data_IF_600694655169
#
_entry.id   IF_600694655169
#
_cell.length_a   1.000
_cell.length_b   1.000
_cell.length_c   1.000
_cell.angle_alpha   90.00
_cell.angle_beta   90.00
_cell.angle_gamma   90.00
#
_symmetry.space_group_name_H-M   'P 1'
#
loop_
_entity.id
_entity.type
_entity.pdbx_description
1 polymer ?
#
# COMPACT_ATOMS: atom_id res chain seq x y z
N UNK A 1 13.06 14.21 7.38
CA UNK A 1 13.57 14.93 6.25
C UNK A 1 15.03 15.55 6.02
N UNK A 2 15.20 16.46 7.60
CA UNK A 2 16.63 17.08 7.14
C UNK A 2 17.92 16.26 7.33
N UNK A 3 17.71 15.33 7.59
CA UNK A 3 19.05 14.14 7.53
C UNK A 3 18.95 13.61 6.09
N UNK A 4 18.37 13.27 5.20
CA UNK A 4 18.27 13.51 3.95
C UNK A 4 19.27 14.48 3.32
N UNK A 5 18.95 15.78 3.55
CA UNK A 5 19.89 16.89 2.82
C UNK A 5 21.29 16.79 3.22
N UNK A 6 21.29 16.44 4.35
CA UNK A 6 22.71 16.50 4.45
C UNK A 6 23.81 15.34 4.51
N UNK A 7 23.08 14.41 3.25
CA UNK A 7 24.10 12.75 3.20
C UNK A 7 24.69 13.23 1.87
N UNK A 8 25.63 12.56 1.70
CA UNK A 8 26.66 12.51 0.49
C UNK A 8 26.11 11.96 -0.56
N UNK A 9 26.53 11.77 -1.88
CA UNK A 9 25.87 11.02 -3.47
C UNK A 9 25.92 9.97 -3.01
N UNK A 10 26.95 9.30 -2.04
CA UNK A 10 26.65 7.82 -2.02
C UNK A 10 26.41 7.19 -1.34
N UNK A 11 26.19 8.32 0.19
CA UNK A 11 25.23 7.62 0.99
C UNK A 11 23.23 7.84 0.12
N UNK A 12 23.47 9.00 -0.23
CA UNK A 12 22.18 8.61 -1.07
C UNK A 12 21.65 7.71 -1.90
N UNK A 13 22.75 7.27 -2.59
CA UNK A 13 22.71 6.08 -3.80
C UNK A 13 22.15 4.76 -2.87
N UNK A 14 23.17 4.42 -2.10
CA UNK A 14 22.96 3.11 -1.07
C UNK A 14 21.93 3.13 -0.57
N UNK A 15 21.06 4.61 0.26
CA UNK A 15 19.74 4.17 1.05
C UNK A 15 18.98 4.00 -0.33
N UNK A 16 18.51 4.68 -1.48
CA UNK A 16 17.66 4.73 -2.31
C UNK A 16 18.06 2.72 -2.73
N UNK A 17 19.28 2.46 -3.05
CA UNK A 17 19.25 0.97 -3.46
C UNK A 17 18.48 -0.07 -2.60
N UNK A 18 18.59 0.17 -1.38
CA UNK A 18 18.12 -0.17 0.07
C UNK A 18 16.62 -0.26 0.18
N UNK A 19 16.03 0.92 0.26
CA UNK A 19 14.72 1.58 0.22
C UNK A 19 13.79 0.53 -1.32
N UNK A 20 14.31 0.09 -2.35
CA UNK A 20 13.92 0.07 -3.57
C UNK A 20 14.38 -1.52 -3.58
N UNK A 21 14.71 -2.47 -3.04
CA UNK A 21 15.33 -3.54 -3.03
C UNK A 21 13.84 -4.55 -2.38
N UNK A 22 12.83 -4.05 -1.78
CA UNK A 22 11.57 -5.01 -2.17
C UNK A 22 10.72 -4.39 -0.30
N UNK A 23 9.63 -4.86 -0.45
CA UNK A 23 8.94 -4.53 0.57
C UNK A 23 8.23 -5.41 1.26
N UNK A 24 7.49 -5.08 2.81
CA UNK A 24 6.59 -5.80 3.05
C UNK A 24 5.29 -5.87 2.29
N UNK A 25 4.35 -6.57 2.07
CA UNK A 25 2.98 -6.71 1.64
C UNK A 25 2.34 -8.39 2.45
N UNK A 26 0.93 -8.14 1.95
CA UNK A 26 0.21 -9.57 1.24
C UNK A 26 0.97 -10.10 0.68
N UNK A 27 1.15 -11.70 1.21
CA UNK A 27 0.69 -13.03 -0.06
C UNK A 27 -0.57 -12.79 -0.68
N UNK A 28 -0.59 -13.95 -1.78
CA UNK A 28 -1.82 -13.86 -2.65
C UNK A 28 -2.63 -14.55 -1.81
N UNK A 29 -2.29 -15.76 -0.86
CA UNK A 29 -3.29 -16.25 -0.27
C UNK A 29 -4.20 -15.28 1.04
N UNK A 30 -3.34 -14.21 1.32
CA UNK A 30 -4.16 -13.26 2.13
C UNK A 30 -5.22 -12.50 1.35
N UNK A 31 -5.11 -11.88 0.36
CA UNK A 31 -5.07 -11.38 -0.68
C UNK A 31 -6.82 -12.12 -1.31
N UNK A 32 -7.06 -13.40 -1.63
CA UNK A 32 -8.10 -14.23 -1.80
C UNK A 32 -8.64 -14.40 -0.33
N UNK A 33 -8.03 -14.59 0.33
CA UNK A 33 -9.12 -14.82 2.02
C UNK A 33 -9.48 -13.03 2.29
N UNK A 34 -9.13 -12.35 1.79
CA UNK A 34 -9.64 -10.94 2.33
C UNK A 34 -10.71 -10.89 1.37
N UNK A 35 -10.84 -11.29 -0.23
CA UNK A 35 -11.47 -11.15 -1.51
C UNK A 35 -13.11 -11.70 -0.76
N UNK A 36 -13.22 -12.85 -0.09
CA UNK A 36 -14.41 -13.55 0.23
C UNK A 36 -14.91 -12.45 1.23
N UNK A 37 -14.59 -11.51 1.58
CA UNK A 37 -15.01 -11.05 2.87
C UNK A 37 -15.76 -9.29 3.16
N UNK A 38 -16.85 -9.68 1.58
CA UNK A 38 -17.59 -8.36 1.12
C UNK A 38 -16.90 -7.51 1.19
N UNK A 39 -15.69 -6.85 1.51
CA UNK A 39 -14.99 -5.85 1.79
C UNK A 39 -14.82 -4.84 -0.19
N UNK A 40 -14.49 -3.68 0.30
CA UNK A 40 -14.48 -2.89 -0.68
C UNK A 40 -13.29 -2.50 -1.23
N UNK A 41 -11.90 -2.29 0.08
CA UNK A 41 -10.56 -1.63 -0.17
C UNK A 41 -9.93 -2.37 0.74
N UNK A 42 -8.87 -2.65 0.57
CA UNK A 42 -7.53 -2.97 0.94
C UNK A 42 -6.60 -1.85 1.39
N UNK A 43 -6.02 -1.41 2.38
CA UNK A 43 -5.07 -0.46 2.69
C UNK A 43 -3.41 -0.79 3.27
N UNK A 44 -2.73 -0.52 3.21
CA UNK A 44 -1.38 -0.34 4.06
C UNK A 44 -0.36 0.81 3.61
N UNK A 45 0.70 0.38 4.32
CA UNK A 45 1.82 1.65 4.12
C UNK A 45 2.80 1.80 4.30
N UNK A 46 2.59 0.69 3.15
CA UNK A 46 3.96 0.23 2.13
C UNK A 46 3.85 1.02 0.25
N UNK A 47 4.43 0.45 -0.26
CA UNK A 47 4.13 1.67 -1.88
C UNK A 47 2.94 0.19 -2.44
N UNK A 48 3.40 -0.91 -2.84
CA UNK A 48 2.34 -1.32 -3.18
C UNK A 48 1.26 -2.51 -2.77
N UNK A 49 1.74 -2.58 -1.15
CA UNK A 49 0.99 -3.39 -0.27
C UNK A 49 0.65 -5.10 -0.84
N UNK A 50 1.34 -5.06 -1.87
CA UNK A 50 2.08 -6.71 -2.40
C UNK A 50 3.32 -6.99 -1.60
N UNK A 51 3.66 -8.11 -1.30
CA UNK A 51 5.19 -8.41 -0.89
C UNK A 51 6.03 -8.33 -2.18
N UNK A 52 6.89 -7.67 -1.62
CA UNK A 52 7.92 -7.36 -2.97
C UNK A 52 9.18 -7.99 -2.32
N UNK A 53 10.01 -8.41 -3.49
CA UNK A 53 10.02 -8.47 -5.26
C UNK A 53 9.40 -10.00 -5.86
N UNK A 54 9.34 -10.58 -5.26
CA UNK A 54 8.35 -11.99 -5.22
C UNK A 54 7.95 -12.64 -4.41
N UNK A 55 6.46 -12.24 -4.32
CA UNK A 55 5.57 -12.48 -3.33
C UNK A 55 5.58 -13.96 -3.22
N UNK A 56 4.02 -15.11 -2.74
CA UNK A 56 4.16 -15.65 -2.62
C UNK A 56 3.83 -17.06 -4.31
N UNK A 57 4.18 -16.24 -5.24
CA UNK A 57 4.22 -16.60 -6.60
C UNK A 57 5.35 -17.00 -7.43
N UNK A 58 6.13 -16.42 -6.94
CA UNK A 58 7.38 -16.22 -7.41
C UNK A 58 7.92 -15.03 -8.53
N UNK A 59 8.75 -14.64 -8.90
CA UNK A 59 9.96 -13.36 -9.50
C UNK A 59 9.20 -13.19 -10.84
N UNK A 60 8.11 -13.99 -11.06
CA UNK A 60 7.07 -14.05 -12.79
C UNK A 60 6.42 -13.01 -12.50
N UNK A 61 5.93 -12.86 -11.26
CA UNK A 61 4.76 -11.80 -10.83
C UNK A 61 4.75 -10.78 -9.43
N UNK A 62 5.00 -10.01 -10.66
CA UNK A 62 5.39 -8.35 -10.11
C UNK A 62 3.90 -7.72 -8.87
N UNK A 63 2.85 -7.66 -9.02
CA UNK A 63 1.53 -7.29 -8.34
C UNK A 63 0.86 -8.52 -8.15
N UNK A 64 0.64 -9.73 -7.26
CA UNK A 64 -0.36 -10.72 -7.63
C UNK A 64 -1.71 -10.38 -7.10
N UNK A 65 -1.15 -9.50 -5.57
CA UNK A 65 -2.70 -8.80 -5.25
C UNK A 65 -3.38 -8.23 -6.14
N UNK A 66 -3.05 -7.06 -6.32
CA UNK A 66 -3.39 -5.93 -7.06
C UNK A 66 -4.29 -6.88 -8.56
N UNK A 67 -3.52 -7.46 -8.95
CA UNK A 67 -4.34 -8.77 -10.02
C UNK A 67 -5.70 -9.26 -9.75
N UNK A 68 -5.68 -10.38 -8.21
CA UNK A 68 -6.39 -10.87 -7.91
C UNK A 68 -7.71 -10.16 -7.18
N UNK A 69 -7.06 -8.26 -6.84
CA UNK A 69 -8.38 -7.64 -5.96
C UNK A 69 -8.95 -6.99 -6.91
N UNK A 70 -8.52 -6.15 -7.70
CA UNK A 70 -8.38 -5.11 -8.61
C UNK A 70 -9.37 -5.47 -10.07
N UNK A 71 -8.61 -6.39 -10.71
CA UNK A 71 -8.84 -6.85 -11.78
C UNK A 71 -10.06 -7.39 -11.82
N UNK A 72 -9.72 -8.98 -11.11
CA UNK A 72 -10.46 -9.61 -11.51
C UNK A 72 -11.82 -9.46 -10.29
N UNK A 73 -11.81 -8.65 -8.97
CA UNK A 73 -13.10 -8.22 -8.13
C UNK A 73 -13.51 -7.51 -7.87
N UNK A 74 -12.96 -6.29 -8.80
CA UNK A 74 -13.27 -4.70 -8.08
C UNK A 74 -13.14 -4.29 -7.09
N UNK A 75 -11.76 -5.05 -6.29
CA UNK A 75 -11.79 -4.33 -5.01
C UNK A 75 -10.52 -3.52 -4.67
N UNK A 76 -11.20 -2.17 -4.16
CA UNK A 76 -9.31 -1.27 -4.85
C UNK A 76 -8.43 -1.37 -3.48
N UNK A 77 -7.43 -0.82 -3.65
CA UNK A 77 -6.59 -0.88 -3.26
C UNK A 77 -5.87 0.99 -2.57
N UNK A 78 -5.17 1.07 -1.17
CA UNK A 78 -4.83 2.36 -1.21
C UNK A 78 -3.31 2.06 -0.53
N UNK A 79 -2.28 2.89 -0.94
CA UNK A 79 -0.77 2.65 -0.61
C UNK A 79 -0.84 3.88 0.11
N UNK A 80 0.77 3.56 0.59
CA UNK A 80 1.41 5.21 1.29
C UNK A 80 0.43 5.62 2.60
N UNK A 81 -0.35 4.82 3.51
CA UNK A 81 -1.19 5.36 4.54
C UNK A 81 -0.15 5.53 5.67
N UNK A 82 -0.96 6.56 6.91
CA UNK A 82 0.06 6.98 7.54
C UNK A 82 -1.07 6.18 8.80
N UNK A 83 -0.56 5.80 9.87
CA UNK A 83 -0.86 4.89 10.47
C UNK A 83 -0.64 5.03 12.29
N UNK A 84 0.43 5.80 12.03
CA UNK A 84 1.09 6.47 14.00
C UNK A 84 -0.19 6.45 15.06
N UNK A 85 -1.10 7.13 14.34
CA UNK A 85 -1.59 8.03 15.34
C UNK A 85 -3.00 6.78 16.28
N UNK A 86 -3.12 5.91 14.72
CA UNK A 86 -4.60 5.39 15.09
C UNK A 86 -3.65 4.25 16.09
N UNK A 87 -2.69 3.19 15.42
CA UNK A 87 -1.52 2.59 16.42
C UNK A 87 -1.82 3.23 17.78
N UNK A 88 -1.05 4.42 18.28
CA UNK A 88 -0.81 5.14 19.57
C UNK A 88 -2.04 5.02 20.29
N UNK A 89 -3.33 5.19 19.75
CA UNK A 89 -4.58 5.43 20.26
C UNK A 89 -5.23 3.68 20.49
N UNK A 90 -4.50 2.94 19.51
CA UNK A 90 -4.89 1.67 19.79
C UNK A 90 -6.52 1.24 19.05
N UNK A 91 -6.87 1.91 18.13
CA UNK A 91 -7.65 2.03 17.46
C UNK A 91 -8.11 1.51 16.43
N UNK A 92 -8.99 0.48 16.36
CA UNK A 92 -8.48 -1.02 14.68
C UNK A 92 -9.71 -0.38 14.41
N UNK A 93 -11.24 -0.36 14.53
CA UNK A 93 -12.34 0.39 14.00
C UNK A 93 -12.85 1.74 14.16
N UNK A 94 -12.96 2.60 12.96
CA UNK A 94 -13.16 3.87 12.78
C UNK A 94 -13.87 3.78 11.54
N UNK A 95 -14.64 5.01 11.47
CA UNK A 95 -15.29 5.85 10.24
C UNK A 95 -14.20 6.17 9.04
N UNK A 96 -13.97 5.31 7.96
CA UNK A 96 -12.81 5.92 7.44
C UNK A 96 -13.44 6.76 5.50
N UNK A 97 -13.03 8.03 5.91
CA UNK A 97 -13.57 8.41 4.49
C UNK A 97 -12.47 8.95 3.58
N UNK A 98 -12.68 8.48 2.28
CA UNK A 98 -11.85 8.69 1.14
C UNK A 98 -12.87 9.21 -0.12
N UNK A 99 -12.27 10.41 -0.14
CA UNK A 99 -12.71 11.43 -1.87
C UNK A 99 -11.66 11.04 -2.73
N UNK A 100 -11.60 10.52 -3.43
CA UNK A 100 -10.71 10.34 -4.89
C UNK A 100 -11.01 11.80 -5.55
N UNK A 101 -9.88 12.16 -6.34
CA UNK A 101 -9.90 13.25 -7.57
C UNK A 101 -11.20 12.89 -8.32
N UNK A 102 -11.72 13.82 -8.95
CA UNK A 102 -11.97 13.05 -10.27
C UNK A 102 -11.45 13.52 -11.58
N UNK A 103 -10.98 12.36 -12.08
CA UNK A 103 -9.21 12.13 -13.03
C UNK A 103 -10.08 11.08 -13.99
N UNK A 104 -10.48 12.11 -15.14
CA UNK A 104 -11.08 11.01 -16.39
C UNK A 104 -10.15 10.08 -17.01
N UNK A 105 -10.56 9.42 -16.99
CA UNK A 105 -9.35 8.06 -17.41
C UNK A 105 -8.44 7.83 -16.20
N UNK A 106 -8.25 8.51 -15.28
CA UNK A 106 -7.71 7.88 -14.10
C UNK A 106 -7.97 6.43 -13.86
N UNK A 107 -6.74 6.04 -13.78
CA UNK A 107 -6.76 4.82 -12.66
C UNK A 107 -5.91 4.54 -11.40
N UNK A 108 -6.00 5.75 -10.67
CA UNK A 108 -5.87 6.20 -9.96
C UNK A 108 -6.02 7.48 -9.12
N UNK A 109 -5.74 7.91 -7.67
CA UNK A 109 -6.02 9.27 -7.39
C UNK A 109 -4.95 9.22 -5.78
N UNK A 110 -4.49 10.32 -6.14
CA UNK A 110 -3.85 10.92 -4.23
C UNK A 110 -5.21 11.23 -3.68
N UNK A 111 -5.16 11.15 -2.19
CA UNK A 111 -5.92 12.04 -1.19
C UNK A 111 -5.51 11.95 -0.23
N UNK A 112 -6.23 12.19 0.49
CA UNK A 112 -6.15 12.46 2.01
C UNK A 112 -7.25 11.86 3.29
N UNK A 113 -6.88 10.51 3.02
CA UNK A 113 -8.15 9.32 3.63
C UNK A 113 -7.86 10.46 5.60
N UNK A 114 -9.06 10.18 6.00
CA UNK A 114 -9.61 10.29 7.29
C UNK A 114 -10.10 9.23 8.06
N UNK A 115 -9.45 9.23 8.81
CA UNK A 115 -9.99 8.43 10.18
C UNK A 115 -10.88 9.33 11.52
N UNK A 116 -12.05 8.56 11.50
CA UNK A 116 -13.08 9.37 12.24
C UNK A 116 -13.20 8.43 13.41
N UNK A 117 -12.68 8.31 14.63
CA UNK A 117 -12.58 7.21 16.08
C UNK A 117 -12.70 8.17 17.36
#
# INVERSE_FOLDING_TARGET
NAEWKGLSPAEKAKRRDEFNSGEPGFGLSACEYMAERKIILTGGDTSANDAQPAGEQGEEFAVPCHTEMQTRRGIWNIENLEFTQLLKDKVYEFAFVWAPLKIVGGTGSPGNPIALY
#
